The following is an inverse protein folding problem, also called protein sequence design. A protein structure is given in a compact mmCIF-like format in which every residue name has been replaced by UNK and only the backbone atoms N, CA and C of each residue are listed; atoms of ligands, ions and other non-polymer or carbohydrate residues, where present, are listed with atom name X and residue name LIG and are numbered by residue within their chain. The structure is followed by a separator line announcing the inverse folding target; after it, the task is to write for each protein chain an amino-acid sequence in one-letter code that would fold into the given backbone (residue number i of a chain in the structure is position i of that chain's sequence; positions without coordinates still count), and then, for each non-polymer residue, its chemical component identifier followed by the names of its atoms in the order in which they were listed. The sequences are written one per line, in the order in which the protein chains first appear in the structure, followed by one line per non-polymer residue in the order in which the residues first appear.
data_IF_879960439325
#
_entry.id   IF_879960439325
#
_cell.length_a   1.000
_cell.length_b   1.000
_cell.length_c   1.000
_cell.angle_alpha   90.00
_cell.angle_beta   90.00
_cell.angle_gamma   90.00
#
_symmetry.space_group_name_H-M   'P 1'
#
loop_
_entity.id
_entity.type
_entity.pdbx_description
1 polymer ?
#
# COMPACT_ATOMS: atom_id res chain seq x y z
N UNK A 1 -32.80 4.52 20.87
CA UNK A 1 -31.57 5.30 21.30
C UNK A 1 -31.14 5.24 19.98
N UNK A 2 -29.93 4.75 19.78
CA UNK A 2 -29.15 4.43 18.71
C UNK A 2 -29.63 4.86 17.83
N UNK A 3 -30.59 4.39 17.15
CA UNK A 3 -31.26 4.56 15.92
C UNK A 3 -31.34 6.05 15.69
N UNK A 4 -31.95 7.26 16.33
CA UNK A 4 -31.75 8.39 16.27
C UNK A 4 -30.68 9.17 16.35
N UNK A 5 -29.36 8.30 17.04
CA UNK A 5 -28.42 9.01 16.62
C UNK A 5 -27.92 8.97 15.43
N UNK A 6 -27.83 7.42 14.67
CA UNK A 6 -27.20 7.00 13.41
C UNK A 6 -27.92 7.58 12.56
N UNK A 7 -29.65 8.22 12.52
CA UNK A 7 -30.13 9.16 11.40
C UNK A 7 -29.23 10.48 11.45
N UNK A 8 -28.93 10.95 13.06
CA UNK A 8 -28.15 12.59 13.12
C UNK A 8 -26.77 12.70 12.22
N UNK A 9 -26.56 11.35 12.58
CA UNK A 9 -24.88 11.63 12.09
C UNK A 9 -24.75 11.45 10.45
N UNK A 10 -26.05 10.25 9.90
CA UNK A 10 -26.16 10.36 8.60
C UNK A 10 -26.65 11.15 8.24
N UNK A 11 -27.99 11.86 8.40
CA UNK A 11 -28.12 13.26 7.78
C UNK A 11 -27.23 14.20 7.76
N UNK A 12 -25.93 14.22 8.44
CA UNK A 12 -25.58 15.54 8.88
C UNK A 12 -24.19 15.61 7.46
N UNK A 13 -24.38 14.42 7.18
CA UNK A 13 -23.14 14.19 6.11
C UNK A 13 -23.83 13.63 4.86
N UNK A 14 -25.14 13.99 4.44
CA UNK A 14 -26.19 14.06 3.05
C UNK A 14 -26.32 12.65 3.08
N UNK A 15 -26.77 11.72 3.62
CA UNK A 15 -26.49 10.45 3.65
C UNK A 15 -27.69 10.26 3.73
N UNK A 16 -28.68 8.93 3.70
CA UNK A 16 -29.95 8.55 4.04
C UNK A 16 -29.91 7.12 4.54
N UNK A 17 -30.58 6.72 6.03
CA UNK A 17 -30.69 5.19 6.15
C UNK A 17 -32.11 5.08 6.80
N UNK A 18 -32.99 4.12 6.45
CA UNK A 18 -34.29 3.94 6.92
C UNK A 18 -33.99 2.15 6.01
N UNK A 19 -35.75 1.84 6.22
CA UNK A 19 -36.15 0.44 6.42
C UNK A 19 -36.39 0.31 4.71
N UNK A 20 -35.90 1.36 4.03
CA UNK A 20 -35.88 0.55 2.40
C UNK A 20 -34.07 0.80 1.90
N UNK A 21 -33.16 1.69 3.03
CA UNK A 21 -32.13 1.53 2.64
C UNK A 21 -31.33 1.40 4.05
N UNK A 22 -30.82 0.33 4.88
CA UNK A 22 -30.64 -0.16 6.56
C UNK A 22 -29.46 -0.21 6.56
N UNK A 23 -28.84 0.17 5.67
CA UNK A 23 -27.12 0.50 5.73
C UNK A 23 -26.66 1.53 4.95
N UNK A 24 -25.66 2.05 5.69
CA UNK A 24 -24.65 3.54 5.33
C UNK A 24 -23.39 3.59 5.78
N UNK A 25 -22.86 3.46 5.17
CA UNK A 25 -21.19 4.11 4.71
C UNK A 25 -21.25 5.21 3.99
N UNK A 26 -20.41 6.05 5.46
CA UNK A 26 -20.34 7.53 5.47
C UNK A 26 -19.10 8.41 5.98
N UNK A 27 -18.31 9.40 5.79
CA UNK A 27 -17.21 10.04 6.07
C UNK A 27 -17.77 11.11 7.14
N UNK A 28 -17.83 11.63 8.60
CA UNK A 28 -17.51 12.87 9.10
C UNK A 28 -16.38 13.53 8.96
N UNK A 29 -16.99 14.76 9.06
CA UNK A 29 -16.42 16.03 8.73
C UNK A 29 -14.74 15.87 9.49
N UNK A 30 -14.37 15.25 10.46
CA UNK A 30 -13.26 15.20 10.92
C UNK A 30 -11.98 14.11 10.23
N UNK A 31 -12.93 13.13 8.98
CA UNK A 31 -12.05 12.59 8.37
C UNK A 31 -12.76 10.77 8.79
N UNK A 32 -13.11 10.69 9.78
CA UNK A 32 -13.27 9.34 10.27
C UNK A 32 -14.35 8.87 9.44
N UNK A 33 -14.23 7.33 9.42
CA UNK A 33 -15.50 6.36 8.63
C UNK A 33 -16.66 6.16 9.58
N UNK A 34 -17.91 6.42 9.06
CA UNK A 34 -18.93 5.33 10.09
C UNK A 34 -19.41 4.35 9.24
N UNK A 35 -19.83 3.29 9.38
CA UNK A 35 -20.73 2.39 9.20
C UNK A 35 -21.99 1.91 10.09
N UNK A 36 -22.91 1.86 9.88
CA UNK A 36 -24.29 1.84 9.62
C UNK A 36 -25.43 0.84 9.62
N UNK A 37 -25.88 -0.20 10.62
CA UNK A 37 -26.73 -0.69 10.18
C UNK A 37 -28.30 -0.94 10.96
N UNK A 38 -29.29 -0.91 10.43
CA UNK A 38 -30.34 -1.01 11.19
C UNK A 38 -31.85 -2.31 11.04
N UNK A 39 -32.44 -2.49 11.67
CA UNK A 39 -33.43 -3.26 11.66
C UNK A 39 -34.29 -3.25 9.91
N UNK A 40 -34.69 -4.10 9.40
CA UNK A 40 -34.97 -5.78 9.67
C UNK A 40 -33.55 -6.60 9.66
N UNK A 41 -32.10 -6.03 9.46
CA UNK A 41 -30.70 -6.22 8.83
C UNK A 41 -30.25 -6.47 10.29
N UNK A 42 -30.33 -5.69 11.34
CA UNK A 42 -29.84 -6.19 11.98
C UNK A 42 -30.87 -6.73 13.44
N UNK A 43 -30.74 -7.85 13.75
CA UNK A 43 -31.77 -8.47 14.33
C UNK A 43 -31.57 -8.05 16.05
N UNK A 44 -30.60 -7.60 16.14
CA UNK A 44 -30.25 -7.32 17.59
C UNK A 44 -30.32 -6.11 17.99
N UNK A 45 -30.95 -5.32 16.73
CA UNK A 45 -31.18 -3.86 16.88
C UNK A 45 -30.20 -2.82 16.12
N UNK A 46 -29.98 -1.47 15.99
CA UNK A 46 -29.08 -1.04 15.31
C UNK A 46 -27.68 -1.07 15.46
N UNK A 47 -26.54 -1.48 14.82
CA UNK A 47 -25.04 -1.10 14.71
C UNK A 47 -24.88 -0.02 14.39
N UNK A 48 -23.58 0.53 15.16
CA UNK A 48 -22.86 1.47 14.51
C UNK A 48 -20.90 1.40 14.71
N UNK A 49 -20.57 1.65 13.77
CA UNK A 49 -19.28 1.15 13.98
C UNK A 49 -18.26 2.67 13.18
N UNK A 50 -17.52 3.06 13.93
CA UNK A 50 -16.91 4.51 14.26
C UNK A 50 -15.37 4.14 13.72
N UNK A 51 -14.39 4.17 12.87
CA UNK A 51 -12.88 3.73 12.39
C UNK A 51 -12.69 5.03 12.55
N UNK A 52 -11.91 6.09 13.83
CA UNK A 52 -11.27 7.00 14.18
C UNK A 52 -10.05 7.58 12.88
N UNK A 53 -9.92 8.74 12.31
CA UNK A 53 -8.82 9.17 11.74
C UNK A 53 -7.75 9.21 12.45
N UNK A 54 -7.01 8.74 12.66
CA UNK A 54 -5.39 8.98 13.38
C UNK A 54 -5.15 10.23 12.94
N UNK A 55 -4.91 10.99 14.25
CA UNK A 55 -3.63 12.20 14.11
C UNK A 55 -2.46 11.83 14.48
N UNK A 56 -1.86 10.47 14.76
CA UNK A 56 -0.46 10.56 15.47
C UNK A 56 -0.35 9.92 13.93
N UNK A 57 0.77 10.70 12.97
CA UNK A 57 1.52 10.11 11.91
C UNK A 57 2.89 9.08 12.05
N UNK A 58 2.87 7.92 12.37
CA UNK A 58 3.90 7.15 12.70
C UNK A 58 4.83 7.73 11.08
N UNK A 59 6.42 7.55 12.28
CA UNK A 59 7.14 8.02 11.67
C UNK A 59 8.46 6.34 11.12
N UNK A 60 9.23 7.08 10.20
CA UNK A 60 10.19 5.16 9.98
C UNK A 60 11.08 4.98 11.54
N UNK A 61 11.31 5.74 12.00
CA UNK A 61 11.85 5.61 13.56
C UNK A 61 10.94 4.91 14.23
N UNK A 62 9.52 5.12 14.59
CA UNK A 62 8.67 4.37 15.27
C UNK A 62 8.69 2.55 14.91
N UNK A 63 9.31 2.45 13.69
CA UNK A 63 8.79 1.41 13.05
C UNK A 63 10.36 0.45 13.22
N UNK A 64 11.35 1.20 13.33
CA UNK A 64 12.59 0.70 14.24
C UNK A 64 12.75 0.76 15.30
N UNK A 65 11.77 1.39 16.44
CA UNK A 65 11.80 1.58 18.09
C UNK A 65 10.92 0.03 17.95
N UNK A 66 9.79 -0.29 17.26
CA UNK A 66 8.67 -1.46 17.15
C UNK A 66 9.76 -2.49 16.76
N UNK A 67 10.91 -2.67 16.20
CA UNK A 67 11.87 -4.00 15.78
C UNK A 67 10.83 -4.12 14.43
N UNK A 68 10.63 -3.48 13.73
CA UNK A 68 9.11 -3.82 12.46
C UNK A 68 10.41 -4.08 11.26
N UNK A 69 11.51 -3.03 11.60
CA UNK A 69 12.63 -2.89 10.30
C UNK A 69 13.72 -2.46 11.43
N UNK A 70 14.95 -2.43 10.60
CA UNK A 70 16.44 -2.49 11.38
C UNK A 70 16.50 -0.87 10.91
N UNK A 71 17.44 -0.08 11.44
CA UNK A 71 17.98 1.30 10.73
C UNK A 71 18.42 1.25 9.44
N UNK A 72 19.24 -0.17 9.28
CA UNK A 72 19.45 0.20 8.15
C UNK A 72 19.16 -0.09 6.79
N UNK A 73 18.43 -0.71 7.32
CA UNK A 73 16.79 -0.99 6.21
C UNK A 73 15.85 -0.32 6.00
N UNK A 74 15.16 1.05 7.43
CA UNK A 74 15.41 2.19 7.03
C UNK A 74 15.83 3.70 6.00
N UNK A 75 16.96 3.45 6.36
CA UNK A 75 17.86 4.14 4.77
C UNK A 75 17.84 3.71 4.17
N UNK A 76 17.97 2.22 3.45
CA UNK A 76 17.87 1.94 2.27
C UNK A 76 16.59 2.20 1.13
N UNK A 77 15.44 2.00 2.24
CA UNK A 77 14.26 2.19 1.77
C UNK A 77 13.71 3.74 1.78
N UNK A 78 14.32 4.63 2.51
CA UNK A 78 14.57 6.31 2.02
C UNK A 78 15.47 6.72 0.41
N UNK A 79 16.51 5.34 0.50
CA UNK A 79 16.71 5.56 -0.93
C UNK A 79 16.03 5.09 -1.74
N UNK A 80 15.61 4.12 -1.58
CA UNK A 80 14.06 3.38 -3.03
C UNK A 80 13.77 4.72 -3.27
N UNK A 81 12.62 5.31 -2.34
CA UNK A 81 11.81 6.17 -2.92
C UNK A 81 12.43 7.13 -3.12
N UNK A 82 13.76 8.48 -2.88
CA UNK A 82 14.08 9.07 -3.48
C UNK A 82 14.86 8.95 -4.91
N UNK A 83 15.17 7.41 -5.17
CA UNK A 83 15.78 6.98 -6.53
C UNK A 83 14.55 6.83 -7.51
N UNK A 84 13.17 7.10 -7.00
CA UNK A 84 12.42 7.33 -7.58
C UNK A 84 11.71 5.32 -8.21
N UNK A 85 11.98 4.37 -7.56
CA UNK A 85 11.63 3.05 -7.78
C UNK A 85 10.25 3.16 -7.36
N UNK A 86 9.44 2.39 -8.71
CA UNK A 86 8.13 1.51 -8.52
C UNK A 86 7.91 0.42 -7.10
N UNK A 87 7.18 0.81 -6.25
CA UNK A 87 6.77 0.16 -5.18
C UNK A 87 5.73 -0.67 -4.75
N UNK A 88 5.52 -1.79 -4.95
CA UNK A 88 4.57 -2.89 -4.56
C UNK A 88 5.02 -2.96 -2.99
N UNK A 89 3.82 -2.55 -2.09
CA UNK A 89 3.77 -3.46 -0.68
C UNK A 89 2.42 -4.36 -0.77
N UNK A 90 3.21 -5.68 -0.67
CA UNK A 90 1.93 -6.56 -0.49
C UNK A 90 1.92 -7.01 1.16
N UNK A 91 1.39 -7.83 1.74
CA UNK A 91 0.87 -8.35 2.47
C UNK A 91 -0.67 -8.94 2.55
N UNK A 92 -1.11 -9.52 3.96
CA UNK A 92 -2.54 -10.05 4.59
C UNK A 92 -2.95 -8.82 4.99
N UNK A 93 -4.54 -8.99 5.55
CA UNK A 93 -5.58 -7.77 6.22
C UNK A 93 -4.42 -7.41 7.61
N UNK A 94 -4.42 -6.03 8.18
CA UNK A 94 -3.84 -5.42 9.20
C UNK A 94 -2.58 -6.02 9.88
N UNK A 95 -1.43 -6.18 8.30
CA UNK A 95 -0.56 -5.91 8.48
C UNK A 95 0.69 -5.04 8.33
N UNK A 96 0.04 -3.81 7.95
CA UNK A 96 0.03 -2.32 8.10
C UNK A 96 0.96 -1.97 6.64
N UNK A 97 0.16 -2.38 5.98
CA UNK A 97 0.42 -1.87 4.32
C UNK A 97 0.06 -0.49 4.01
N UNK A 98 -0.71 0.30 4.65
CA UNK A 98 -1.09 1.69 4.19
C UNK A 98 0.00 2.80 5.47
N UNK A 99 0.28 1.95 6.53
CA UNK A 99 1.23 2.67 7.28
C UNK A 99 2.30 2.78 6.78
N UNK A 100 3.04 1.82 6.61
CA UNK A 100 4.28 1.80 5.85
C UNK A 100 4.28 2.53 4.43
N UNK A 101 3.50 2.59 3.39
CA UNK A 101 2.95 3.51 2.48
C UNK A 101 3.26 4.84 2.96
N UNK A 102 2.22 4.81 3.95
CA UNK A 102 2.21 6.43 4.16
C UNK A 102 3.00 7.03 4.47
N UNK A 103 4.44 5.79 5.57
CA UNK A 103 5.94 6.37 5.87
C UNK A 103 6.20 6.89 4.72
N UNK A 104 6.65 6.07 3.93
CA UNK A 104 7.83 5.74 2.23
C UNK A 104 6.91 7.19 1.16
N UNK A 105 6.07 7.30 1.63
CA UNK A 105 5.31 8.81 0.71
C UNK A 105 5.77 9.97 1.30
N UNK A 106 6.29 9.61 2.84
CA UNK A 106 6.90 10.84 3.89
C UNK A 106 8.07 11.13 2.76
N UNK A 107 8.73 10.72 2.23
CA UNK A 107 10.01 10.41 1.97
C UNK A 107 10.26 10.89 0.45
N UNK A 108 9.26 11.64 -0.67
CA UNK A 108 8.81 11.84 -1.75
C UNK A 108 9.65 13.55 -1.07
N UNK A 109 10.79 13.99 -1.88
CA UNK A 109 11.44 15.34 -1.59
C UNK A 109 9.95 16.55 -2.13
N UNK A 110 9.57 17.55 -1.53
CA UNK A 110 8.50 18.72 -1.29
C UNK A 110 8.46 19.26 -2.76
N UNK A 111 9.80 19.09 -3.71
CA UNK A 111 9.19 19.88 -4.94
C UNK A 111 8.72 19.12 -5.69
N UNK A 112 8.20 17.47 -5.66
CA UNK A 112 7.32 16.63 -6.47
C UNK A 112 6.05 16.86 -5.78
N UNK A 113 5.22 16.85 -7.03
CA UNK A 113 3.77 16.48 -7.24
C UNK A 113 2.96 15.61 -6.88
N UNK A 114 2.75 15.17 -5.77
CA UNK A 114 2.03 14.16 -5.44
C UNK A 114 0.45 13.54 -5.68
N UNK A 115 -0.18 12.77 -6.51
CA UNK A 115 -1.17 12.32 -6.06
C UNK A 115 -2.10 11.20 -5.48
N UNK A 116 -2.52 11.29 -4.45
CA UNK A 116 -2.78 10.27 -3.85
C UNK A 116 -4.69 9.33 -4.40
N UNK A 117 -4.60 7.85 -4.83
CA UNK A 117 -5.99 7.57 -4.94
C UNK A 117 -6.32 6.87 -3.75
N UNK A 118 -7.30 6.49 -3.47
CA UNK A 118 -7.59 5.82 -2.07
C UNK A 118 -9.39 5.81 -2.54
N UNK A 119 -9.59 4.42 -1.85
CA UNK A 119 -11.42 4.13 -1.75
C UNK A 119 -11.85 5.02 -0.75
N UNK A 120 -11.15 5.18 0.36
CA UNK A 120 -11.54 6.65 1.36
C UNK A 120 -10.03 6.94 1.62
N UNK A 121 -9.60 8.15 1.99
CA UNK A 121 -8.83 8.83 1.95
C UNK A 121 -8.04 8.66 3.33
N UNK A 122 -7.08 7.44 3.82
CA UNK A 122 -6.38 7.17 5.05
C UNK A 122 -4.87 8.35 4.55
N UNK A 123 -4.39 8.14 3.69
CA UNK A 123 -3.19 8.74 3.97
C UNK A 123 -2.99 10.04 4.14
N UNK A 124 -2.09 10.92 4.76
CA UNK A 124 -1.30 11.49 5.20
C UNK A 124 -0.18 12.33 5.01
N UNK A 125 0.17 12.36 3.76
CA UNK A 125 1.52 13.33 3.27
C UNK A 125 1.47 14.57 4.44
N UNK A 126 3.27 14.58 3.60
CA UNK A 126 3.62 15.96 4.70
C UNK A 126 3.78 16.84 3.73
N UNK A 127 4.16 16.90 2.38
CA UNK A 127 4.52 17.54 1.17
C UNK A 127 3.63 18.43 1.61
N UNK A 128 3.89 19.53 0.87
CA UNK A 128 2.67 20.97 0.32
C UNK A 128 1.82 20.59 -0.96
N UNK A 129 2.61 19.91 -2.19
CA UNK A 129 1.88 19.89 -3.24
C UNK A 129 1.03 18.59 -3.49
N UNK A 130 0.07 17.85 -2.42
CA UNK A 130 -0.58 16.82 -2.58
C UNK A 130 -1.97 16.84 -2.92
N UNK A 131 -2.39 16.60 -3.89
CA UNK A 131 -3.53 16.06 -4.48
C UNK A 131 -4.55 14.98 -4.07
N UNK A 132 -5.68 14.78 -3.43
CA UNK A 132 -6.46 13.71 -2.50
C UNK A 132 -7.18 13.59 -3.49
N UNK A 133 -7.02 12.46 -4.25
CA UNK A 133 -8.86 11.89 -4.82
C UNK A 133 -9.21 10.55 -3.87
N UNK A 134 -10.42 10.53 -3.76
CA UNK A 134 -11.30 9.67 -3.45
C UNK A 134 -12.32 8.89 -4.34
N UNK A 135 -12.61 7.93 -4.56
CA UNK A 135 -13.63 7.34 -5.00
C UNK A 135 -14.95 7.37 -4.54
N UNK A 136 -16.07 7.88 -5.70
CA UNK A 136 -17.16 7.98 -5.26
C UNK A 136 -18.12 6.36 -5.37
N UNK A 137 -18.69 5.98 -4.54
CA UNK A 137 -20.07 5.14 -4.76
C UNK A 137 -20.96 5.37 -5.05
N UNK A 138 -21.99 4.59 -5.98
CA UNK A 138 -23.40 5.07 -6.60
C UNK A 138 -23.92 5.31 -5.96
N UNK A 139 -24.65 6.47 -6.06
CA UNK A 139 -26.04 7.03 -5.24
C UNK A 139 -27.05 6.02 -4.52
N UNK A 140 -27.83 6.35 -4.19
CA UNK A 140 -29.39 4.79 -3.75
C UNK A 140 -29.95 4.81 -5.27
N UNK A 141 -29.71 5.25 -5.79
CA UNK A 141 -30.49 5.12 -7.35
C UNK A 141 -29.27 4.38 -8.48
N UNK A 142 -28.61 4.07 -8.08
CA UNK A 142 -27.07 3.44 -9.26
C UNK A 142 -26.19 4.10 -9.69
N UNK A 143 -26.10 5.84 -9.91
CA UNK A 143 -25.63 7.11 -10.57
C UNK A 143 -24.54 6.94 -9.73
N UNK A 144 -23.71 7.84 -10.42
CA UNK A 144 -22.48 8.41 -10.34
C UNK A 144 -21.83 8.21 -9.67
N UNK A 145 -21.17 6.64 -9.67
CA UNK A 145 -19.93 6.14 -9.76
C UNK A 145 -18.91 6.51 -9.98
N UNK A 146 -17.77 6.81 -9.13
CA UNK A 146 -16.26 7.10 -9.71
C UNK A 146 -15.55 6.24 -9.46
N UNK A 147 -14.90 5.24 -10.06
CA UNK A 147 -13.74 4.04 -9.86
C UNK A 147 -12.53 4.91 -9.38
N UNK A 148 -11.86 3.84 -8.72
CA UNK A 148 -10.39 4.08 -8.69
C UNK A 148 -9.53 4.49 -9.90
N UNK A 149 -9.98 3.22 -11.17
CA UNK A 149 -9.91 3.07 -12.14
C UNK A 149 -10.03 4.58 -13.40
N UNK A 150 -11.32 5.32 -12.88
CA UNK A 150 -11.35 6.78 -13.65
C UNK A 150 -11.17 7.49 -13.07
N UNK A 151 -9.92 7.61 -11.74
CA UNK A 151 -8.95 8.78 -10.98
C UNK A 151 -7.71 8.39 -11.53
N UNK A 152 -7.55 7.33 -11.56
CA UNK A 152 -5.87 6.69 -11.83
C UNK A 152 -6.44 7.68 -13.94
N UNK A 153 -6.86 7.22 -14.63
CA UNK A 153 -6.71 7.96 -16.11
C UNK A 153 -7.06 9.21 -15.65
N UNK A 154 -7.53 10.03 -14.90
CA UNK A 154 -7.60 11.14 -14.90
C UNK A 154 -6.47 12.15 -14.46
N UNK A 155 -5.54 11.23 -13.06
CA UNK A 155 -4.84 11.53 -12.54
C UNK A 155 -3.34 12.18 -13.41
N UNK A 156 -3.45 11.76 -14.81
CA UNK A 156 -2.68 11.34 -15.48
C UNK A 156 -2.42 12.98 -16.38
N UNK A 157 -3.61 13.44 -16.69
CA UNK A 157 -3.83 15.02 -16.82
C UNK A 157 -3.71 15.99 -15.94
N UNK A 158 -2.63 15.71 -14.74
CA UNK A 158 -2.78 16.68 -13.51
C UNK A 158 -1.52 17.27 -13.53
N UNK A 159 -0.24 16.16 -14.41
CA UNK A 159 1.29 16.13 -14.41
C UNK A 159 1.17 15.67 -13.39
N UNK A 160 0.93 14.57 -12.23
CA UNK A 160 2.03 14.29 -11.42
C UNK A 160 3.59 14.13 -11.59
N UNK A 161 4.17 14.18 -10.51
CA UNK A 161 5.44 13.30 -10.45
C UNK A 161 5.14 12.26 -9.58
N UNK A 162 4.21 11.70 -8.72
CA UNK A 162 4.23 10.49 -8.24
C UNK A 162 3.03 10.41 -8.29
N UNK A 163 2.58 8.87 -8.57
CA UNK A 163 1.17 8.63 -7.93
C UNK A 163 1.00 7.43 -6.83
N UNK A 164 0.12 7.59 -6.00
CA UNK A 164 0.31 6.79 -4.82
C UNK A 164 -0.88 5.96 -4.62
N UNK A 165 -1.16 5.18 -4.46
CA UNK A 165 -2.10 4.15 -4.51
C UNK A 165 -2.91 3.58 -3.17
N UNK A 166 -3.80 3.75 -2.39
CA UNK A 166 -4.08 3.34 -1.24
C UNK A 166 -3.81 1.64 -1.69
N UNK A 167 -4.20 1.18 -2.12
CA UNK A 167 -4.85 -0.15 -2.36
C UNK A 167 -5.32 -0.49 -3.93
N UNK A 168 -4.68 -1.37 -4.44
CA UNK A 168 -4.75 -1.92 -5.92
C UNK A 168 -5.96 -3.05 -5.50
N UNK A 169 -6.68 -3.07 -6.46
CA UNK A 169 -7.85 -4.64 -6.18
C UNK A 169 -8.96 -4.88 -7.47
N UNK A 170 -8.94 -3.98 -8.49
CA UNK A 170 -9.27 -4.27 -9.69
C UNK A 170 -8.51 -4.03 -10.92
N UNK A 171 -9.05 -3.47 -11.91
CA UNK A 171 -8.60 -3.34 -13.14
C UNK A 171 -7.73 -1.84 -13.26
N UNK A 172 -7.78 -1.14 -12.42
CA UNK A 172 -7.12 -0.12 -12.31
C UNK A 172 -5.61 -0.54 -12.09
N UNK A 173 -5.38 -1.57 -11.52
CA UNK A 173 -3.86 -2.40 -11.77
C UNK A 173 -3.52 -2.44 -13.02
N UNK A 174 -4.03 -2.10 -14.00
CA UNK A 174 -3.18 -1.78 -15.62
C UNK A 174 -3.01 -0.77 -15.35
N UNK A 175 -4.20 0.60 -15.33
CA UNK A 175 -3.65 1.90 -15.65
C UNK A 175 -2.65 2.09 -14.59
N UNK A 176 -2.32 1.68 -13.35
CA UNK A 176 -1.31 1.80 -12.80
C UNK A 176 -0.02 1.42 -13.17
N UNK A 177 -0.34 -0.13 -13.70
CA UNK A 177 1.53 -0.14 -14.47
C UNK A 177 1.77 0.41 -15.81
N UNK A 178 0.72 0.92 -16.50
CA UNK A 178 1.21 2.30 -17.36
C UNK A 178 1.66 3.19 -16.53
N UNK A 179 1.16 3.60 -16.30
CA UNK A 179 1.39 5.15 -15.32
C UNK A 179 2.79 4.88 -14.95
N UNK A 180 3.53 3.84 -14.15
CA UNK A 180 4.69 3.07 -13.92
C UNK A 180 5.54 3.21 -15.36
N UNK A 181 5.28 2.59 -15.89
CA UNK A 181 5.97 2.87 -17.33
C UNK A 181 6.17 3.86 -18.38
N UNK A 182 4.94 4.79 -18.19
CA UNK A 182 4.85 6.15 -18.93
C UNK A 182 5.55 7.34 -18.04
N UNK A 183 6.37 6.91 -17.21
CA UNK A 183 7.25 8.45 -17.32
C UNK A 183 6.78 9.00 -15.43
N UNK A 184 5.68 8.05 -15.03
CA UNK A 184 5.51 8.12 -13.67
C UNK A 184 6.13 7.68 -12.84
N UNK A 185 7.61 7.35 -12.78
CA UNK A 185 8.39 6.55 -12.10
C UNK A 185 8.23 6.96 -10.41
N UNK A 186 8.66 5.87 -9.70
CA UNK A 186 8.97 6.13 -8.21
C UNK A 186 7.14 6.38 -7.24
N UNK A 187 6.14 5.36 -8.10
CA UNK A 187 4.43 5.28 -7.96
C UNK A 187 4.62 4.52 -6.63
N UNK A 188 3.94 4.22 -5.95
CA UNK A 188 3.49 3.39 -4.81
C UNK A 188 2.41 2.97 -4.79
N UNK A 189 1.66 2.00 -4.19
CA UNK A 189 0.56 1.37 -3.74
C UNK A 189 0.98 -0.27 -3.09
N UNK A 190 -0.33 -0.29 -2.33
CA UNK A 190 -0.64 -1.75 -1.60
C UNK A 190 -1.03 -2.50 -2.45
N UNK A 191 -0.75 -3.99 -2.42
CA UNK A 191 -1.90 -5.05 -2.89
C UNK A 191 -1.70 -5.98 -1.84
N UNK A 192 -2.54 -6.76 -1.84
CA UNK A 192 -3.27 -8.01 -1.00
C UNK A 192 -2.23 -9.43 -2.00
N UNK A 193 -1.16 -10.07 -1.12
CA UNK A 193 -1.07 -11.07 -0.89
C UNK A 193 0.09 -11.74 0.50
N UNK A 194 0.29 -13.48 0.09
CA UNK A 194 0.32 -14.02 1.11
C UNK A 194 2.28 -13.65 0.88
N UNK A 195 2.48 -14.11 -0.18
CA UNK A 195 4.27 -13.39 -0.79
C UNK A 195 4.46 -12.88 -1.32
N UNK A 196 5.79 -12.46 -1.68
CA UNK A 196 6.17 -11.49 -2.71
C UNK A 196 6.03 -12.67 -4.14
N UNK A 197 6.12 -13.44 -4.08
CA UNK A 197 5.56 -14.43 -5.54
C UNK A 197 4.23 -14.53 -5.71
N UNK A 198 3.29 -14.86 -4.78
CA UNK A 198 1.73 -14.48 -4.92
C UNK A 198 1.64 -12.95 -5.30
N UNK A 199 2.09 -12.12 -4.75
CA UNK A 199 2.03 -10.50 -4.89
C UNK A 199 2.08 -10.76 -6.71
N UNK A 200 3.04 -10.76 -7.65
CA UNK A 200 3.29 -10.98 -9.20
C UNK A 200 2.02 -11.79 -9.59
N UNK A 201 1.47 -13.11 -9.33
CA UNK A 201 0.52 -13.61 -9.77
C UNK A 201 -0.66 -13.28 -9.42
N UNK A 202 -1.22 -12.02 -8.63
CA UNK A 202 -2.23 -10.99 -8.26
C UNK A 202 -2.14 -10.11 -9.03
N UNK A 203 -1.35 -9.92 -9.22
CA UNK A 203 -0.82 -8.63 -10.59
C UNK A 203 -1.49 -8.64 -11.75
N UNK A 204 -0.83 -10.16 -12.35
CA UNK A 204 -1.60 -10.95 -13.23
C UNK A 204 -3.18 -10.36 -13.75
N UNK A 205 -3.61 -11.39 -12.26
CA UNK A 205 -5.11 -11.92 -12.40
C UNK A 205 -5.50 -10.36 -12.37
N UNK A 206 -5.47 -9.35 -11.78
CA UNK A 206 -6.41 -8.08 -11.62
C UNK A 206 -6.02 -7.86 -13.10
N UNK A 207 -4.43 -7.48 -13.57
CA UNK A 207 -4.55 -6.83 -15.07
C UNK A 207 -5.74 -7.59 -16.09
N UNK A 208 -5.63 -8.97 -15.86
CA UNK A 208 -6.64 -9.78 -16.67
C UNK A 208 -7.88 -9.63 -16.07
N UNK A 209 -8.31 -9.14 -15.34
CA UNK A 209 -9.94 -8.72 -14.89
C UNK A 209 -9.91 -6.99 -15.22
N UNK A 210 -9.14 -6.30 -15.91
CA UNK A 210 -9.45 -5.15 -16.34
C UNK A 210 -9.74 -5.38 -17.84
N UNK A 211 -9.94 -6.78 -19.02
CA UNK A 211 -10.17 -6.83 -19.90
C UNK A 211 -9.49 -6.78 -20.92
N UNK A 212 -8.10 -6.41 -21.18
CA UNK A 212 -6.67 -6.82 -21.72
C UNK A 212 -6.43 -8.33 -22.13
N UNK A 213 -6.90 -8.52 -23.23
CA UNK A 213 -6.17 -9.88 -23.64
C UNK A 213 -4.70 -9.55 -23.92
N UNK A 214 -3.61 -9.50 -22.94
CA UNK A 214 -2.33 -10.14 -23.31
C UNK A 214 -1.75 -11.47 -23.59
N UNK A 215 -1.09 -11.74 -24.66
CA UNK A 215 -0.07 -13.13 -24.70
C UNK A 215 0.58 -13.01 -23.01
N UNK A 216 0.58 -14.11 -22.33
CA UNK A 216 1.06 -14.02 -20.59
C UNK A 216 2.67 -13.71 -20.50
N UNK A 217 3.30 -13.68 -21.91
CA UNK A 217 4.65 -13.37 -21.56
C UNK A 217 4.68 -11.90 -21.61
N UNK A 218 4.01 -11.02 -22.51
CA UNK A 218 3.89 -9.55 -22.84
C UNK A 218 3.58 -9.54 -21.53
N UNK A 219 2.59 -9.72 -20.52
CA UNK A 219 1.93 -8.99 -19.89
C UNK A 219 2.96 -9.31 -18.68
N UNK A 220 3.49 -10.52 -18.63
CA UNK A 220 4.57 -10.89 -17.34
C UNK A 220 5.79 -9.51 -17.54
N UNK A 221 5.74 -9.25 -19.26
CA UNK A 221 7.42 -8.39 -19.13
C UNK A 221 6.67 -7.06 -18.95
N UNK A 222 5.10 -6.93 -19.01
CA UNK A 222 5.21 -5.10 -18.89
C UNK A 222 5.55 -4.97 -17.07
N UNK A 223 4.53 -5.96 -16.61
CA UNK A 223 4.36 -6.24 -14.96
C UNK A 223 6.42 -6.16 -14.37
N UNK A 224 7.10 -6.71 -15.18
CA UNK A 224 8.52 -7.06 -14.46
C UNK A 224 8.91 -5.73 -14.72
N UNK A 225 9.06 -5.11 -16.05
CA UNK A 225 9.54 -3.26 -16.40
C UNK A 225 8.71 -2.50 -15.52
N UNK A 226 7.55 -2.37 -15.23
CA UNK A 226 6.71 -1.48 -14.14
C UNK A 226 7.63 -1.26 -12.71
N UNK A 227 7.43 -2.61 -11.86
CA UNK A 227 7.98 -2.44 -10.84
C UNK A 227 8.98 -2.95 -10.32
N UNK A 228 9.73 -2.13 -9.41
CA UNK A 228 11.33 -2.44 -9.26
C UNK A 228 11.57 -3.38 -8.14
N UNK A 229 10.64 -3.02 -6.93
CA UNK A 229 10.52 -3.10 -5.84
C UNK A 229 9.46 -3.51 -4.90
N UNK A 230 9.42 -4.93 -4.35
CA UNK A 230 8.61 -5.51 -3.78
C UNK A 230 9.05 -5.40 -1.95
N UNK A 231 7.65 -5.14 -1.36
CA UNK A 231 8.00 -5.07 -0.09
C UNK A 231 6.86 -5.90 0.53
N UNK A 232 7.59 -6.60 1.35
CA UNK A 232 6.04 -7.86 2.46
C UNK A 232 6.13 -7.25 3.54
N UNK A 233 4.94 -7.54 3.98
CA UNK A 233 4.28 -7.06 5.28
C UNK A 233 3.56 -8.09 5.95
N UNK A 234 4.48 -8.68 7.43
CA UNK A 234 3.15 -9.49 7.77
C UNK A 234 3.16 -9.04 8.89
N UNK A 235 2.12 -9.58 9.47
CA UNK A 235 1.67 -9.41 11.16
C UNK A 235 1.48 -10.90 11.42
N UNK A 236 2.72 -11.08 12.37
CA UNK A 236 3.26 -12.10 13.44
C UNK A 236 2.09 -12.80 14.15
N UNK A 237 2.28 -13.67 14.78
CA UNK A 237 1.23 -14.45 15.80
C UNK A 237 1.11 -14.33 16.93
N UNK A 238 1.80 -13.34 17.99
CA UNK A 238 2.20 -12.40 18.62
C UNK A 238 1.72 -10.76 18.42
N UNK A 239 0.81 -10.38 17.33
CA UNK A 239 0.11 -9.60 16.57
C UNK A 239 1.26 -8.04 16.35
N UNK A 240 2.29 -8.74 16.73
CA UNK A 240 3.70 -7.40 15.99
C UNK A 240 3.53 -7.53 14.70
N UNK A 241 4.11 -6.58 13.91
CA UNK A 241 4.10 -6.37 12.28
C UNK A 241 5.54 -5.94 11.83
N UNK A 242 5.93 -6.76 11.00
CA UNK A 242 7.37 -7.06 10.24
C UNK A 242 7.50 -7.17 9.11
N UNK A 243 8.51 -6.11 8.06
CA UNK A 243 8.76 -6.14 7.03
C UNK A 243 9.59 -7.95 6.74
N UNK A 244 8.91 -8.34 6.47
CA UNK A 244 9.45 -9.64 6.09
C UNK A 244 10.22 -10.52 4.86
N UNK A 245 10.38 -9.62 4.07
CA UNK A 245 11.21 -9.45 2.80
C UNK A 245 10.97 -8.21 2.32
N UNK A 246 12.52 -7.96 1.67
CA UNK A 246 12.50 -6.48 1.03
C UNK A 246 13.18 -7.18 -0.67
N UNK A 247 12.82 -7.70 -1.58
CA UNK A 247 13.21 -8.07 -3.08
C UNK A 247 12.68 -6.99 -3.93
N UNK A 248 13.77 -6.93 -5.31
CA UNK A 248 13.95 -6.80 -6.15
C UNK A 248 13.68 -7.21 -7.11
N UNK A 249 12.61 -7.00 -7.92
CA UNK A 249 11.94 -7.39 -9.81
C UNK A 249 13.64 -6.99 -10.92
N UNK A 250 14.36 -7.96 -11.37
CA UNK A 250 15.76 -8.18 -11.61
C UNK A 250 14.82 -7.74 -13.61
N UNK A 251 13.91 -8.41 -14.12
CA UNK A 251 13.65 -9.08 -15.26
C UNK A 251 12.59 -10.10 -15.52
N UNK A 252 13.15 -10.39 -16.46
CA UNK A 252 11.92 -11.99 -16.84
C UNK A 252 13.44 -12.82 -17.06
N UNK A 253 13.56 -14.21 -16.76
CA UNK A 253 14.03 -15.60 -17.62
C UNK A 253 12.83 -16.29 -18.05
N UNK A 254 12.85 -16.31 -19.29
CA UNK A 254 11.58 -16.93 -20.56
C UNK A 254 10.73 -16.61 -20.37
N UNK A 255 9.85 -17.12 -19.40
CA UNK A 255 8.11 -16.40 -19.01
C UNK A 255 8.48 -16.54 -17.39
N UNK A 256 9.29 -16.44 -16.81
CA UNK A 256 8.80 -16.27 -15.26
C UNK A 256 9.72 -14.51 -15.07
N UNK A 257 8.98 -14.31 -14.23
CA UNK A 257 9.38 -12.67 -13.57
C UNK A 257 10.27 -13.40 -12.56
N UNK A 258 11.65 -12.61 -12.71
CA UNK A 258 13.04 -12.91 -11.67
C UNK A 258 13.06 -11.84 -10.60
N UNK A 259 12.67 -12.05 -9.79
CA UNK A 259 13.14 -11.67 -8.55
C UNK A 259 14.22 -11.98 -7.63
N UNK A 260 14.99 -10.90 -7.08
CA UNK A 260 16.11 -11.36 -6.30
C UNK A 260 15.55 -10.62 -4.56
N UNK A 261 15.41 -11.52 -4.20
CA UNK A 261 15.22 -11.22 -2.07
C UNK A 261 16.79 -10.32 -1.38
N UNK A 262 16.22 -9.19 -1.37
CA UNK A 262 17.41 -8.71 -0.60
C UNK A 262 17.73 -8.57 0.72
N UNK A 263 16.48 -8.32 1.26
CA UNK A 263 16.52 -8.93 2.91
C UNK A 263 15.24 -9.87 3.07
N UNK A 264 15.58 -10.48 4.48
CA UNK A 264 14.01 -11.32 4.89
C UNK A 264 14.41 -11.30 6.73
N UNK A 265 12.92 -11.66 6.95
CA UNK A 265 12.96 -11.76 8.40
C UNK A 265 12.77 -13.69 8.52
N UNK A 266 13.88 -14.20 9.30
CA UNK A 266 13.45 -15.50 9.73
C UNK A 266 13.05 -15.22 10.98
N UNK A 267 11.54 -15.96 11.35
CA UNK A 267 11.67 -16.07 12.97
C UNK A 267 12.37 -17.41 13.33
N UNK A 268 13.15 -17.51 14.15
CA UNK A 268 14.11 -18.33 15.26
C UNK A 268 12.45 -19.33 16.33
N UNK A 269 11.92 -18.71 16.36
CA UNK A 269 10.90 -18.83 17.97
C UNK A 269 10.20 -18.36 18.30
N UNK A 270 9.62 -19.04 19.38
CA UNK A 270 8.33 -18.17 20.27
C UNK A 270 9.26 -18.14 21.62
N UNK A 271 8.76 -17.20 22.43
CA UNK A 271 9.36 -17.07 23.69
C UNK A 271 8.08 -18.15 24.72
N UNK A 272 8.07 -18.29 25.85
CA UNK A 272 7.29 -18.64 26.93
C UNK A 272 6.24 -17.73 27.53
N UNK A 273 6.10 -16.52 26.76
CA UNK A 273 4.86 -15.61 26.75
C UNK A 273 4.40 -15.56 25.24
N UNK A 274 5.06 -16.59 24.30
CA UNK A 274 4.64 -16.67 23.14
C UNK A 274 4.73 -15.26 21.54
N UNK A 275 5.66 -14.43 22.54
CA UNK A 275 6.30 -13.47 21.81
C UNK A 275 7.31 -13.97 20.33
N UNK A 276 7.61 -13.32 19.38
CA UNK A 276 8.19 -13.71 18.22
C UNK A 276 9.49 -13.45 18.59
N UNK A 277 10.68 -14.55 18.39
CA UNK A 277 11.63 -13.87 17.88
C UNK A 277 12.87 -14.35 16.93
N UNK A 278 12.80 -13.52 16.21
CA UNK A 278 13.90 -13.83 15.13
C UNK A 278 14.75 -12.89 14.37
N UNK A 279 15.27 -13.00 13.21
CA UNK A 279 16.54 -12.45 12.85
C UNK A 279 15.90 -11.46 11.79
N UNK A 280 16.63 -10.30 11.69
CA UNK A 280 16.57 -9.85 9.67
C UNK A 280 18.05 -10.12 9.47
N UNK A 281 18.38 -10.52 8.24
CA UNK A 281 19.68 -10.66 7.33
C UNK A 281 19.34 -10.48 6.10
N UNK A 282 20.47 -9.94 5.60
CA UNK A 282 21.03 -9.56 3.97
C UNK A 282 20.82 -11.02 3.30
N UNK A 283 20.96 -11.08 2.31
CA UNK A 283 20.55 -12.36 1.65
C UNK A 283 22.28 -12.44 0.43
N UNK A 284 22.92 -11.04 1.18
CA UNK A 284 24.23 -11.31 0.23
C UNK A 284 24.18 -10.96 -1.34
N UNK A 285 22.69 -10.54 -1.47
CA UNK A 285 22.76 -10.20 -3.04
C UNK A 285 22.74 -8.47 -3.12
N UNK A 286 23.70 -8.06 -4.05
CA UNK A 286 23.59 -6.54 -4.13
C UNK A 286 22.88 -5.94 -5.07
N UNK A 287 21.60 -5.16 -4.65
CA UNK A 287 20.32 -4.99 -5.38
C UNK A 287 20.89 -3.75 -6.64
N UNK A 288 20.50 -4.16 -8.26
CA UNK A 288 20.56 -3.04 -9.33
C UNK A 288 20.33 -2.12 -9.37
N UNK A 289 19.52 -1.87 -8.40
CA UNK A 289 18.53 -0.21 -8.18
C UNK A 289 19.91 0.43 -7.35
N UNK A 290 21.28 -0.04 -6.53
CA UNK A 290 22.44 0.61 -6.19
C UNK A 290 23.15 1.71 -7.49
N UNK A 291 23.10 1.03 -8.61
CA UNK A 291 23.79 1.67 -9.39
C UNK A 291 22.81 2.94 -9.59
N UNK A 292 21.55 3.38 -10.09
CA UNK A 292 20.60 4.37 -9.90
C UNK A 292 20.83 5.58 -8.52
N UNK A 293 21.27 4.54 -7.52
CA UNK A 293 21.74 5.92 -6.60
C UNK A 293 22.75 6.15 -6.44
N UNK A 294 23.93 5.82 -6.73
CA UNK A 294 24.75 6.58 -6.96
C UNK A 294 24.78 7.13 -8.39
N UNK A 295 24.06 7.20 -9.72
CA UNK A 295 23.97 7.91 -10.91
C UNK A 295 23.13 9.36 -10.30
N UNK A 296 22.22 9.30 -8.76
CA UNK A 296 21.51 9.98 -8.54
C UNK A 296 22.36 10.63 -7.14
N UNK A 297 23.12 10.67 -7.12
CA UNK A 297 24.26 10.67 -6.02
C UNK A 297 23.76 10.43 -4.20
N UNK A 298 22.62 9.27 -4.58
CA UNK A 298 22.25 8.77 -3.03
C UNK A 298 22.89 7.81 -2.33
N UNK A 299 23.45 8.13 -1.48
CA UNK A 299 24.42 7.20 -0.56
C UNK A 299 23.94 6.32 0.20
N UNK A 300 24.79 4.91 -0.27
CA UNK A 300 24.23 3.57 0.32
C UNK A 300 25.29 2.50 0.74
N UNK A 301 25.81 2.56 1.84
CA UNK A 301 26.57 2.08 2.91
C UNK A 301 26.34 0.28 2.00
N UNK A 302 27.27 -0.11 1.18
CA UNK A 302 27.21 -1.27 0.63
C UNK A 302 27.45 -2.52 1.72
N UNK A 303 27.55 -2.34 3.12
CA UNK A 303 28.05 -3.76 4.03
C UNK A 303 26.73 -3.53 4.65
N UNK A 304 25.57 -3.15 4.25
CA UNK A 304 24.23 -3.11 4.65
C UNK A 304 23.95 -4.74 4.05
N UNK A 305 24.55 -5.32 2.66
CA UNK A 305 24.38 -6.26 1.83
C UNK A 305 24.87 -7.60 2.62
N UNK A 306 25.67 -7.39 3.62
CA UNK A 306 26.59 -8.51 4.29
C UNK A 306 26.01 -9.45 4.98
N UNK A 307 25.60 -10.79 4.50
CA UNK A 307 24.69 -12.02 5.06
C UNK A 307 25.02 -12.14 6.39
N UNK A 308 26.49 -11.93 6.74
CA UNK A 308 26.63 -12.27 8.20
C UNK A 308 26.24 -11.48 9.18
N UNK A 309 25.75 -10.20 9.00
CA UNK A 309 25.11 -9.07 9.60
C UNK A 309 23.38 -9.43 9.96
N UNK A 310 23.78 -9.96 11.10
CA UNK A 310 22.12 -10.24 11.41
C UNK A 310 21.55 -8.92 12.98
N UNK A 311 20.27 -8.95 12.31
CA UNK A 311 19.89 -8.25 14.16
C UNK A 311 18.61 -9.12 14.40
N UNK A 312 18.42 -9.32 15.28
CA UNK A 312 18.28 -9.85 16.61
C UNK A 312 16.60 -9.01 16.52
N UNK A 313 15.83 -9.34 16.73
CA UNK A 313 14.63 -8.63 17.68
C UNK A 313 13.56 -9.40 18.14
#
# INVERSE_FOLDING_TARGET
HLRKIIEKIVSAVGRRIDESSPMVDARLLDGSRVNAIIPPLALDGSCLSIRKFSKDKLQISDLVEKKSITPEIAELLRGIVEARLNILISGGTGCGKTTILNILSGFIPDDERIVTIEDSAELQLRQDHVVRLETRPPNVEGRGEVTQRELVKNCLRMRPDRIVMGEVRSGECLDMLQAMNTGHDGSLTTIHANTPRDCLTRVETLVAMAGLNLATKALRHYISSAIDVILQMTRLSDGTRKMTSLSEIVGMEGETITIQEIFLFQQTGLDEQRKVHGVFKATGVRPKFVERFKALGIACDLNIFDPEKIYEV
#
